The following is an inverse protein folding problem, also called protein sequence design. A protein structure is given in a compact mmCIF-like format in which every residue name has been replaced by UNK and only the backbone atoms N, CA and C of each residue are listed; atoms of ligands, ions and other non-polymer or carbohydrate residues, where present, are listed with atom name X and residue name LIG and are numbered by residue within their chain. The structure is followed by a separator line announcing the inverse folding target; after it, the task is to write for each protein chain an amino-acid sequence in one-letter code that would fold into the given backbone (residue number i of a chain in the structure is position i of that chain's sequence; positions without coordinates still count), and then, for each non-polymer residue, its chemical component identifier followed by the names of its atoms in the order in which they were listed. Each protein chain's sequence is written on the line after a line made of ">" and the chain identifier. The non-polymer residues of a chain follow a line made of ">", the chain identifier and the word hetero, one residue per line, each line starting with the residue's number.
data_IF_307297855115
#
_entry.id   IF_307297855115
#
_cell.length_a   1.000
_cell.length_b   1.000
_cell.length_c   1.000
_cell.angle_alpha   90.00
_cell.angle_beta   90.00
_cell.angle_gamma   90.00
#
_symmetry.space_group_name_H-M   'P 1'
#
loop_
_entity.id
_entity.type
_entity.pdbx_description
1 polymer ?
#
# COMPACT_ATOMS: atom_id res chain seq x y z
N UNK A 1 11.41 30.39 11.79
CA UNK A 1 9.97 30.25 10.55
C UNK A 1 9.10 29.27 10.75
N UNK A 2 8.12 29.82 12.21
CA UNK A 2 7.34 28.77 12.56
C UNK A 2 6.22 28.39 11.03
N UNK A 3 5.86 26.98 11.45
CA UNK A 3 5.39 25.91 10.21
C UNK A 3 4.34 26.51 11.07
N UNK A 4 2.65 26.75 10.57
CA UNK A 4 1.41 26.60 11.58
C UNK A 4 0.86 25.06 11.14
N UNK A 5 0.08 24.73 12.31
CA UNK A 5 -0.73 23.78 11.64
C UNK A 5 -2.03 23.47 11.15
N UNK A 6 -2.03 23.86 10.11
CA UNK A 6 -3.63 23.28 9.33
C UNK A 6 -4.09 23.16 9.68
N UNK A 7 -5.85 24.01 10.13
CA UNK A 7 -6.48 23.35 10.82
C UNK A 7 -7.52 22.49 10.15
N UNK A 8 -7.00 21.87 9.38
CA UNK A 8 -7.50 20.84 8.47
C UNK A 8 -7.60 19.36 8.80
N UNK A 9 -8.75 18.52 9.21
CA UNK A 9 -9.06 17.15 9.42
C UNK A 9 -7.51 16.01 9.16
N UNK A 10 -7.93 15.40 9.63
CA UNK A 10 -6.71 14.03 9.04
C UNK A 10 -7.55 13.64 8.08
N UNK A 11 -9.22 13.20 8.19
CA UNK A 11 -9.94 12.97 7.41
C UNK A 11 -9.60 13.86 5.75
N UNK A 12 -9.95 14.92 5.71
CA UNK A 12 -9.47 15.77 4.89
C UNK A 12 -8.59 15.88 3.65
N UNK A 13 -7.19 15.68 5.04
CA UNK A 13 -5.90 15.25 4.03
C UNK A 13 -6.12 13.95 3.04
N UNK A 14 -6.78 13.08 3.92
CA UNK A 14 -6.77 11.59 3.41
C UNK A 14 -7.50 11.83 2.11
N UNK A 15 -8.93 12.11 1.97
CA UNK A 15 -9.88 12.22 0.85
C UNK A 15 -9.15 13.11 0.01
N UNK A 16 -8.16 14.86 0.27
CA UNK A 16 -7.68 14.92 -1.18
C UNK A 16 -6.22 14.37 -1.71
N UNK A 17 -5.84 13.37 -0.87
CA UNK A 17 -4.59 12.80 -1.56
C UNK A 17 -5.40 11.58 -2.56
N UNK A 18 -6.51 10.61 -2.09
CA UNK A 18 -7.31 10.13 -2.66
C UNK A 18 -7.92 10.93 -3.86
N UNK A 19 -8.65 11.93 -3.41
CA UNK A 19 -9.31 12.37 -5.15
C UNK A 19 -8.44 13.22 -6.01
N UNK A 20 -7.61 13.14 -5.83
CA UNK A 20 -5.98 13.55 -6.66
C UNK A 20 -5.53 12.40 -7.14
N UNK A 21 -5.33 11.31 -6.55
CA UNK A 21 -4.96 9.93 -7.12
C UNK A 21 -3.06 10.02 -6.55
N UNK A 22 -3.30 11.42 -6.26
CA UNK A 22 -1.54 11.62 -5.32
C UNK A 22 -1.33 11.45 -3.83
N UNK A 23 -0.61 10.46 -3.46
CA UNK A 23 -0.03 10.31 -2.24
C UNK A 23 1.40 10.51 -2.28
N UNK A 24 1.86 11.34 -0.79
CA UNK A 24 2.86 10.98 0.12
C UNK A 24 2.72 9.87 0.94
N UNK A 25 4.35 9.49 1.87
CA UNK A 25 4.10 8.47 2.50
C UNK A 25 3.33 9.22 3.91
N UNK A 26 3.52 10.04 4.46
CA UNK A 26 2.79 11.01 4.99
C UNK A 26 1.20 10.87 5.00
N UNK A 27 0.62 10.85 3.86
CA UNK A 27 -1.37 11.22 3.42
C UNK A 27 -1.45 9.82 3.26
N UNK A 28 -0.51 8.71 2.79
CA UNK A 28 -0.92 7.18 2.93
C UNK A 28 -0.81 6.39 4.23
N UNK A 29 -0.28 7.15 5.52
CA UNK A 29 -0.28 6.72 6.59
C UNK A 29 -2.09 6.72 6.61
N UNK A 30 -2.79 7.63 6.62
CA UNK A 30 -4.44 8.02 7.30
C UNK A 30 -4.87 6.55 6.61
N UNK A 31 -4.81 5.92 5.82
CA UNK A 31 -5.14 4.60 5.32
C UNK A 31 -4.54 3.05 5.47
N UNK A 32 -4.65 3.28 7.30
CA UNK A 32 -3.58 2.32 7.58
C UNK A 32 -5.28 1.32 8.15
N UNK A 33 -6.46 0.72 8.11
CA UNK A 33 -7.27 0.32 8.43
C UNK A 33 -7.82 0.67 9.65
N UNK A 34 -7.57 1.86 10.22
CA UNK A 34 -8.40 2.10 11.78
C UNK A 34 -9.10 3.41 11.23
N UNK A 35 -9.37 4.05 10.37
CA UNK A 35 -10.26 5.24 10.07
C UNK A 35 -10.95 4.93 8.89
N UNK A 36 -9.74 4.55 7.81
CA UNK A 36 -10.01 4.53 6.24
C UNK A 36 -9.56 3.03 6.11
N UNK A 37 -10.29 2.60 4.70
CA UNK A 37 -9.42 1.19 4.41
C UNK A 37 -8.01 0.89 4.26
N UNK A 38 -7.63 -0.09 4.14
CA UNK A 38 -6.21 -0.28 4.57
C UNK A 38 -5.62 0.14 2.66
N UNK A 39 -4.80 0.85 2.62
CA UNK A 39 -4.13 1.09 1.25
C UNK A 39 -2.70 0.62 1.45
N UNK A 40 -1.56 -0.03 0.36
CA UNK A 40 -0.57 0.08 0.23
C UNK A 40 0.00 0.76 -0.60
N UNK A 41 1.86 0.52 -0.74
CA UNK A 41 2.16 1.74 -1.76
C UNK A 41 3.54 -0.04 -2.09
N UNK A 42 3.31 0.14 -3.42
CA UNK A 42 4.05 -1.00 -4.00
C UNK A 42 4.95 -0.44 -5.37
N UNK A 43 5.97 -0.09 -5.67
CA UNK A 43 6.55 0.04 -7.03
C UNK A 43 6.03 2.03 -7.28
N UNK A 44 5.43 2.65 -6.37
CA UNK A 44 4.83 4.28 -6.89
C UNK A 44 3.49 3.93 -7.12
N UNK A 45 2.78 3.18 -6.54
CA UNK A 45 1.37 2.57 -6.89
C UNK A 45 0.75 2.43 -6.23
N UNK A 46 -0.61 2.95 -5.54
CA UNK A 46 -1.02 2.43 -4.32
C UNK A 46 -2.56 1.60 -4.25
N UNK A 47 -2.34 0.41 -3.94
CA UNK A 47 -3.33 -0.48 -4.20
C UNK A 47 -4.17 -0.53 -3.31
N UNK A 48 -5.71 -0.88 -3.12
CA UNK A 48 -6.32 -1.27 -2.15
C UNK A 48 -6.72 -2.76 -1.68
N UNK A 49 -6.18 -2.72 -0.35
CA UNK A 49 -5.81 -4.38 0.30
C UNK A 49 -7.08 -4.32 1.29
N UNK A 50 -8.42 -3.72 1.24
CA UNK A 50 -9.14 -4.15 2.16
C UNK A 50 -10.03 -5.09 1.98
N UNK A 51 -10.28 -6.05 1.00
CA UNK A 51 -10.84 -7.19 0.63
C UNK A 51 -9.59 -8.06 1.22
N UNK A 52 -8.56 -8.02 1.18
CA UNK A 52 -7.07 -8.88 1.58
C UNK A 52 -7.00 -9.36 2.94
N UNK A 53 -7.89 -10.87 3.72
CA UNK A 53 -7.40 -11.08 5.15
C UNK A 53 -6.11 -10.85 5.58
N UNK A 54 -5.07 -10.91 4.85
CA UNK A 54 -3.47 -10.40 5.09
C UNK A 54 -3.54 -9.14 5.41
N UNK A 55 -4.45 -7.97 5.33
CA UNK A 55 -4.74 -7.03 5.78
C UNK A 55 -5.56 -6.65 6.64
N UNK A 56 -6.73 -7.32 6.67
CA UNK A 56 -7.50 -7.01 8.09
C UNK A 56 -6.69 -6.83 9.30
N UNK A 57 -7.31 -6.08 10.17
CA UNK A 57 -7.28 -6.31 11.31
C UNK A 57 -8.07 -6.48 12.37
N UNK A 58 -9.51 -6.94 12.11
CA UNK A 58 -10.33 -8.11 12.88
C UNK A 58 -10.44 -9.39 12.74
N UNK A 59 -9.43 -9.44 11.86
CA UNK A 59 -8.98 -11.36 12.13
C UNK A 59 -7.85 -11.43 14.09
N UNK A 60 -8.61 -11.01 14.81
CA UNK A 60 -8.30 -11.45 16.35
C UNK A 60 -7.27 -12.76 16.45
N UNK A 61 -6.30 -13.47 15.10
CA UNK A 61 -5.87 -14.16 15.41
C UNK A 61 -4.24 -13.45 15.70
N UNK A 62 -3.80 -13.64 16.94
CA UNK A 62 -2.61 -12.92 17.58
C UNK A 62 -1.57 -12.69 16.21
N UNK A 63 -0.86 -11.33 15.94
CA UNK A 63 -0.10 -10.84 14.86
C UNK A 63 -0.39 -10.64 14.11
N UNK A 64 -1.45 -10.36 13.77
CA UNK A 64 -1.86 -9.54 12.66
C UNK A 64 -1.35 -9.16 11.46
N UNK A 65 -1.07 -10.16 10.28
CA UNK A 65 -0.23 -10.68 9.02
C UNK A 65 0.28 -9.46 8.47
N UNK A 66 0.29 -8.59 6.97
CA UNK A 66 0.79 -8.10 6.52
C UNK A 66 0.44 -6.53 6.53
N UNK A 67 -1.00 -6.60 6.80
CA UNK A 67 -1.79 -5.56 7.80
C UNK A 67 -0.76 -4.72 8.34
N UNK A 68 -0.23 -5.36 9.77
CA UNK A 68 0.29 -4.26 10.60
C UNK A 68 1.69 -3.74 9.98
N UNK A 69 2.19 -4.45 9.52
CA UNK A 69 3.64 -4.31 8.87
C UNK A 69 3.70 -2.96 7.66
N UNK A 70 2.29 -2.84 6.92
CA UNK A 70 2.41 -2.49 5.38
C UNK A 70 1.16 -1.42 5.24
N UNK A 71 -0.16 -1.58 5.87
CA UNK A 71 -1.29 -0.81 5.64
C UNK A 71 -0.78 0.20 6.03
N UNK A 72 -1.52 1.51 4.88
CA UNK A 72 -1.05 2.60 5.21
C UNK A 72 0.35 3.54 5.13
N UNK A 73 1.50 2.17 4.46
CA UNK A 73 2.65 2.20 3.56
C UNK A 73 3.05 2.01 2.91
N UNK A 74 4.14 2.51 2.30
CA UNK A 74 4.93 2.00 1.06
C UNK A 74 5.95 0.63 1.84
N UNK A 75 5.56 -0.50 0.77
CA UNK A 75 6.25 -1.65 1.05
C UNK A 75 7.37 -2.16 -0.08
N UNK A 76 7.59 -1.21 -0.92
CA UNK A 76 8.36 -1.27 -1.87
C UNK A 76 10.03 -1.48 -1.65
N UNK A 77 10.36 -1.44 -0.82
CA UNK A 77 11.72 -1.41 -0.28
C UNK A 77 11.57 -2.87 0.13
N UNK A 78 10.72 -2.62 1.32
CA UNK A 78 10.40 -4.56 1.84
C UNK A 78 10.08 -5.48 0.99
N UNK A 79 9.66 -5.14 0.19
CA UNK A 79 9.11 -6.70 -0.62
C UNK A 79 10.51 -6.66 -1.62
N UNK A 80 11.12 -5.90 -1.94
CA UNK A 80 12.37 -5.87 -2.76
C UNK A 80 13.39 -6.78 -2.32
N UNK A 81 13.07 -6.55 -0.53
CA UNK A 81 14.55 -7.15 0.34
C UNK A 81 13.85 -8.21 0.90
N UNK A 82 12.47 -8.80 0.54
CA UNK A 82 11.82 -9.80 1.54
C UNK A 82 11.96 -9.52 2.97
N UNK A 83 11.80 -8.52 3.69
CA UNK A 83 11.94 -7.89 4.61
C UNK A 83 10.50 -8.09 5.34
N UNK A 84 10.53 -8.57 6.39
CA UNK A 84 9.30 -8.10 7.69
C UNK A 84 9.91 -7.03 9.03
N UNK A 85 11.32 -6.43 8.76
CA UNK A 85 10.94 -5.55 9.73
C UNK A 85 10.24 -3.86 9.28
N UNK A 86 9.19 -3.36 10.54
CA UNK A 86 8.78 -2.50 10.32
C UNK A 86 9.91 -1.04 10.02
N UNK A 87 10.89 -1.16 10.23
CA UNK A 87 11.92 0.12 9.56
C UNK A 87 12.45 -0.21 8.28
N UNK A 88 11.62 -1.27 7.19
CA UNK A 88 12.21 -1.50 6.27
C UNK A 88 10.81 -0.70 5.18
N UNK A 89 9.58 -0.69 6.16
CA UNK A 89 8.08 0.39 5.42
C UNK A 89 8.59 1.49 5.30
N UNK A 90 7.87 2.39 4.38
CA UNK A 90 8.31 3.80 4.13
C UNK A 90 10.04 4.12 3.89
N UNK A 91 10.56 3.20 3.69
CA UNK A 91 12.09 3.75 3.56
C UNK A 91 12.09 3.70 1.88
N UNK A 92 12.86 5.21 1.89
CA UNK A 92 12.98 6.03 0.47
C UNK A 92 14.94 6.33 0.36
N UNK A 93 15.54 5.90 1.46
CA UNK A 93 16.84 6.09 1.29
C UNK A 93 17.36 5.37 0.77
N UNK A 94 17.01 4.74 -0.67
CA UNK A 94 17.46 3.71 -1.40
C UNK A 94 17.58 3.75 -3.06
N UNK A 95 18.00 3.60 -4.13
CA UNK A 95 17.62 3.57 -5.44
C UNK A 95 17.68 2.11 -6.51
N UNK A 96 17.01 2.15 -6.97
CA UNK A 96 17.08 1.09 -8.14
C UNK A 96 18.40 -0.05 -8.39
N UNK A 97 19.19 0.79 -8.40
CA UNK A 97 20.53 0.50 -8.87
C UNK A 97 21.08 -0.43 -7.75
N UNK A 98 20.88 0.39 -6.21
CA UNK A 98 21.17 -0.83 -4.71
C UNK A 98 20.56 -2.07 -4.84
N UNK A 99 19.48 -2.20 -5.63
CA UNK A 99 19.34 -3.73 -5.79
C UNK A 99 20.03 -4.99 -6.62
N UNK A 100 20.26 -5.61 -6.20
CA UNK A 100 20.43 -6.82 -6.74
C UNK A 100 19.76 -7.40 -8.21
N UNK A 101 20.05 -8.08 -9.17
CA UNK A 101 18.89 -8.48 -10.02
C UNK A 101 18.20 -9.37 -9.43
N UNK A 102 18.70 -10.13 -8.32
CA UNK A 102 17.37 -11.05 -7.62
C UNK A 102 16.44 -10.70 -7.15
N UNK A 103 16.82 -9.41 -6.47
CA UNK A 103 16.11 -8.33 -5.43
C UNK A 103 14.93 -7.63 -6.31
N UNK A 104 15.65 -7.22 -7.54
CA UNK A 104 14.84 -6.09 -8.75
C UNK A 104 13.98 -7.27 -9.19
N UNK A 105 14.16 -8.92 -9.43
CA UNK A 105 12.98 -9.85 -9.90
C UNK A 105 12.11 -10.05 -9.13
N UNK A 106 12.78 -10.25 -7.54
CA UNK A 106 11.37 -10.24 -6.75
C UNK A 106 10.41 -9.21 -6.64
N UNK A 107 11.23 -7.50 -6.72
CA UNK A 107 10.14 -7.00 -6.57
C UNK A 107 9.40 -6.52 -7.94
N UNK A 108 9.99 -6.60 -8.93
CA UNK A 108 8.82 -6.95 -10.40
C UNK A 108 7.64 -8.12 -10.19
N UNK A 109 7.93 -9.13 -9.42
CA UNK A 109 7.08 -10.36 -9.36
C UNK A 109 5.83 -9.73 -8.23
N UNK A 110 6.68 -8.93 -6.91
CA UNK A 110 5.56 -8.52 -6.16
C UNK A 110 4.63 -7.15 -7.16
N UNK A 111 5.37 -6.53 -8.02
CA UNK A 111 4.55 -5.52 -8.32
C UNK A 111 3.39 -6.34 -8.97
N UNK A 112 3.69 -6.92 -9.94
CA UNK A 112 2.63 -7.94 -10.90
C UNK A 112 1.64 -8.37 -10.09
N UNK A 113 1.88 -8.87 -9.03
CA UNK A 113 0.86 -9.84 -8.03
C UNK A 113 -0.17 -8.55 -7.22
N UNK A 114 0.31 -7.33 -7.13
CA UNK A 114 -0.37 -6.64 -6.85
C UNK A 114 -1.22 -5.49 -7.58
N UNK A 115 -0.51 -5.81 -8.96
CA UNK A 115 -1.53 -5.05 -9.48
C UNK A 115 -2.61 -6.02 -10.15
N UNK A 116 -2.46 -7.44 -10.68
CA UNK A 116 -3.13 -8.34 -10.76
C UNK A 116 -4.28 -9.23 -9.77
N UNK A 117 -4.11 -8.47 -8.50
CA UNK A 117 -4.77 -8.95 -7.28
C UNK A 117 -6.09 -8.24 -6.82
N UNK A 118 -5.24 -6.89 -7.13
CA UNK A 118 -6.15 -5.32 -6.32
C UNK A 118 -6.49 -4.82 -7.27
N UNK A 119 -7.46 -4.30 -7.37
CA UNK A 119 -8.06 -3.19 -8.34
C UNK A 119 -7.26 -1.65 -7.52
N UNK A 120 -7.04 -1.14 -8.17
CA UNK A 120 -6.80 0.38 -7.62
C UNK A 120 -8.04 0.85 -6.95
N UNK A 121 -8.32 1.40 -5.72
CA UNK A 121 -9.59 1.82 -5.11
C UNK A 121 -9.95 3.24 -5.67
N UNK A 122 -10.74 3.04 -6.50
CA UNK A 122 -11.78 4.20 -6.67
C UNK A 122 -13.01 3.30 -7.39
N UNK A 123 -13.88 3.77 -6.14
CA UNK A 123 -15.42 4.46 -6.39
C UNK A 123 -15.88 4.69 -5.21
N UNK A 124 -16.33 6.24 -5.54
CA UNK A 124 -17.37 7.14 -5.03
C UNK A 124 -18.33 6.15 -3.56
N UNK A 125 -18.30 5.22 -3.91
CA UNK A 125 -19.51 4.24 -2.88
C UNK A 125 -18.51 4.05 -1.73
N UNK A 126 -17.17 3.77 -2.04
CA UNK A 126 -16.49 3.62 -0.83
C UNK A 126 -16.29 4.96 0.19
N UNK A 127 -16.09 6.53 -0.45
CA UNK A 127 -15.89 7.10 0.20
C UNK A 127 -17.35 7.94 0.54
N UNK A 128 -18.76 7.60 0.01
CA UNK A 128 -19.99 7.83 0.99
C UNK A 128 -20.21 6.84 1.43
N UNK A 129 -19.94 5.74 1.66
CA UNK A 129 -20.13 4.71 2.98
C UNK A 129 -19.56 5.77 4.19
N UNK A 130 -17.82 5.97 4.46
CA UNK A 130 -17.05 6.86 5.39
C UNK A 130 -17.59 8.09 5.35
N UNK A 131 -18.28 8.65 4.51
CA UNK A 131 -19.28 9.60 5.01
C UNK A 131 -20.64 9.08 5.84
N UNK A 132 -21.56 8.58 5.59
CA UNK A 132 -23.00 7.93 6.36
C UNK A 132 -22.42 7.64 7.33
N UNK A 133 -20.89 6.58 7.65
CA UNK A 133 -20.93 6.06 9.01
C UNK A 133 -20.34 7.08 9.68
N UNK A 134 -20.54 8.46 9.59
CA UNK A 134 -19.66 9.71 10.28
C UNK A 134 -18.16 10.10 10.73
N UNK A 135 -17.31 9.54 9.73
CA UNK A 135 -16.05 9.85 9.47
C UNK A 135 -15.57 11.01 9.52
N UNK A 136 -15.99 11.45 8.51
CA UNK A 136 -15.72 12.75 7.71
C UNK A 136 -16.97 13.85 7.57
N UNK A 137 -16.29 15.06 7.77
CA UNK A 137 -16.75 16.26 8.06
C UNK A 137 -17.90 16.80 6.54
N UNK A 138 -18.99 17.46 6.75
CA UNK A 138 -19.80 18.49 5.71
C UNK A 138 -18.47 18.99 4.77
N UNK A 139 -17.85 19.93 5.24
CA UNK A 139 -16.92 20.49 4.55
C UNK A 139 -16.23 19.45 3.47
N UNK A 140 -15.84 18.40 3.25
CA UNK A 140 -15.41 17.64 2.65
C UNK A 140 -16.59 17.36 1.48
N UNK A 141 -17.81 17.53 1.73
CA UNK A 141 -18.75 17.07 0.34
C UNK A 141 -18.12 17.85 -0.81
N UNK A 142 -17.87 19.17 -1.03
CA UNK A 142 -17.74 20.39 -1.53
C UNK A 142 -16.14 20.18 -2.33
N UNK A 143 -15.74 19.11 -2.40
CA UNK A 143 -14.36 19.16 -2.41
C UNK A 143 -14.12 18.06 -3.81
N UNK A 144 -14.72 17.09 -3.90
CA UNK A 144 -14.44 15.41 -4.81
C UNK A 144 -14.61 16.15 -6.39
N UNK A 145 -13.26 16.03 -7.14
CA UNK A 145 -13.41 16.67 -8.27
C UNK A 145 -14.12 15.74 -8.95
N UNK A 146 -14.93 16.67 -10.19
CA UNK A 146 -15.50 15.86 -11.17
C UNK A 146 -15.08 14.65 -11.93
N UNK A 147 -13.75 15.06 -11.84
CA UNK A 147 -12.85 13.72 -12.82
C UNK A 147 -11.36 13.09 -11.44
N UNK A 148 -11.52 12.40 -11.28
CA UNK A 148 -10.67 11.20 -10.90
C UNK A 148 -10.16 10.42 -11.97
N UNK A 149 -8.45 10.32 -12.28
CA UNK A 149 -8.77 9.51 -13.43
C UNK A 149 -7.61 8.34 -12.67
N UNK A 150 -7.84 7.18 -13.27
CA UNK A 150 -7.44 5.97 -12.38
C UNK A 150 -5.71 5.77 -11.89
N UNK A 151 -5.79 5.48 -11.01
CA UNK A 151 -4.43 4.97 -10.57
C UNK A 151 -4.15 6.19 -9.39
N UNK A 152 -3.70 5.51 -8.20
CA UNK A 152 -2.83 5.84 -7.00
C UNK A 152 -1.35 6.05 -7.31
N UNK A 153 -0.43 6.82 -7.27
CA UNK A 153 0.32 7.66 -7.28
C UNK A 153 1.02 7.97 -5.56
N UNK A 154 2.29 7.34 -5.81
CA UNK A 154 2.80 8.02 -4.60
C UNK A 154 4.11 9.28 -5.46
N UNK A 155 3.69 10.35 -4.55
CA UNK A 155 4.68 11.14 -5.21
C UNK A 155 6.02 11.42 -4.91
N UNK A 156 6.51 10.45 -3.83
CA UNK A 156 7.80 10.19 -3.57
C UNK A 156 8.67 9.86 -4.63
N UNK A 157 7.74 8.96 -5.33
CA UNK A 157 8.67 7.77 -6.57
C UNK A 157 8.18 8.63 -7.62
N UNK A 158 7.66 9.50 -8.10
CA UNK A 158 6.96 10.10 -9.08
C UNK A 158 7.91 10.36 -10.31
N UNK A 159 8.20 9.62 -11.38
CA UNK A 159 9.44 9.42 -12.27
C UNK A 159 10.34 8.64 -12.18
N UNK A 160 10.51 7.19 -11.13
CA UNK A 160 11.06 6.31 -11.11
C UNK A 160 10.65 5.65 -12.15
N UNK A 161 11.75 4.87 -12.89
CA UNK A 161 11.76 3.65 -13.90
C UNK A 161 11.93 2.57 -13.06
N UNK A 162 10.19 2.34 -13.35
CA UNK A 162 10.17 0.38 -12.86
C UNK A 162 10.49 -0.53 -13.84
N UNK A 163 10.80 -0.70 -15.12
CA UNK A 163 10.90 -1.43 -15.87
C UNK A 163 11.93 -2.28 -16.01
N UNK A 164 13.28 -2.15 -15.38
CA UNK A 164 13.96 -3.16 -14.79
C UNK A 164 13.53 -3.87 -14.01
N UNK A 165 12.90 -3.69 -12.65
CA UNK A 165 12.30 -4.75 -12.01
C UNK A 165 11.12 -5.77 -12.79
N UNK A 166 10.30 -4.98 -13.74
CA UNK A 166 9.54 -5.67 -14.84
C UNK A 166 10.22 -6.46 -15.53
N UNK A 167 11.51 -6.48 -15.78
CA UNK A 167 11.84 -6.83 -16.89
C UNK A 167 12.39 -8.18 -16.40
N UNK A 168 13.22 -7.81 -14.93
CA UNK A 168 14.01 -8.92 -13.88
C UNK A 168 12.49 -10.00 -13.46
N UNK A 169 11.38 -9.63 -13.57
CA UNK A 169 10.57 -10.65 -13.27
C UNK A 169 8.97 -11.22 -14.13
N UNK A 170 10.24 -11.00 -15.52
CA UNK A 170 9.23 -11.68 -16.62
C UNK A 170 9.60 -13.29 -16.52
N UNK A 171 8.36 -14.11 -16.49
CA UNK A 171 8.01 -15.11 -16.14
C UNK A 171 8.15 -15.95 -15.33
N UNK A 172 8.56 -15.17 -13.70
CA UNK A 172 9.04 -15.35 -12.53
C UNK A 172 7.90 -15.18 -11.52
N UNK A 173 7.28 -15.70 -11.04
CA UNK A 173 6.35 -15.93 -9.73
C UNK A 173 6.95 -15.10 -8.44
N UNK A 174 5.93 -14.75 -7.67
CA UNK A 174 6.09 -13.60 -6.54
C UNK A 174 6.52 -14.51 -5.97
N UNK A 175 7.73 -14.79 -4.57
CA UNK A 175 8.58 -15.84 -4.22
C UNK A 175 7.66 -15.41 -2.70
N UNK A 176 6.05 -16.24 -2.87
CA UNK A 176 5.21 -16.29 -1.24
C UNK A 176 6.41 -16.89 -0.30
N UNK A 177 6.56 -18.40 -0.69
CA UNK A 177 7.17 -19.05 0.46
C UNK A 177 8.03 -19.05 0.92
N UNK A 178 8.83 -17.72 0.55
CA UNK A 178 10.31 -17.29 1.35
C UNK A 178 9.73 -16.44 2.35
N UNK A 179 8.98 -15.61 1.72
CA UNK A 179 8.30 -14.66 3.04
C UNK A 179 7.34 -15.19 4.13
N UNK A 180 6.99 -16.20 3.62
CA UNK A 180 5.85 -17.14 4.97
C UNK A 180 7.04 -17.95 5.66
N UNK A 181 8.18 -18.56 5.53
CA UNK A 181 9.22 -19.00 6.35
C UNK A 181 10.28 -17.81 7.25
N UNK A 182 10.31 -16.63 6.37
CA UNK A 182 10.87 -15.19 7.06
C UNK A 182 9.84 -15.28 8.22
N UNK A 183 8.78 -15.21 8.24
CA UNK A 183 7.92 -14.86 9.35
C UNK A 183 8.08 -16.05 10.07
N UNK A 184 7.90 -17.24 9.82
CA UNK A 184 8.53 -18.39 11.08
C UNK A 184 9.80 -17.90 11.79
N UNK A 185 10.38 -17.43 10.99
CA UNK A 185 12.20 -17.86 11.43
C UNK A 185 12.44 -16.69 12.17
N UNK A 186 11.34 -15.29 12.33
CA UNK A 186 11.31 -14.16 12.86
C UNK A 186 10.49 -14.17 14.13
N UNK A 187 9.30 -15.57 14.06
CA UNK A 187 8.37 -15.28 15.43
C UNK A 187 7.55 -14.63 14.80
N UNK A 188 7.33 -14.41 13.52
CA UNK A 188 5.95 -13.31 13.09
C UNK A 188 4.68 -14.34 12.71
N UNK A 189 3.69 -13.87 13.33
CA UNK A 189 2.86 -14.52 12.54
C UNK A 189 2.28 -15.26 11.39
N UNK A 190 2.35 -16.32 11.12
CA UNK A 190 2.60 -16.75 10.07
C UNK A 190 1.46 -16.34 9.19
N UNK A 191 1.22 -15.95 8.04
CA UNK A 191 0.51 -15.76 7.21
C UNK A 191 0.00 -16.24 6.30
N UNK A 192 -0.69 -17.39 5.88
CA UNK A 192 -0.84 -18.01 4.89
C UNK A 192 -0.37 -17.62 3.40
N UNK A 193 0.26 -18.10 2.54
CA UNK A 193 0.26 -17.55 1.10
C UNK A 193 -0.89 -17.69 0.70
N UNK A 194 -1.46 -16.48 0.06
CA UNK A 194 -2.62 -16.28 -0.78
C UNK A 194 -2.98 -17.53 -1.54
N UNK A 195 -4.09 -18.22 -1.36
CA UNK A 195 -4.22 -18.71 -1.79
C UNK A 195 -4.80 -18.53 -3.47
N UNK A 196 -3.82 -18.99 -4.27
CA UNK A 196 -4.14 -18.80 -5.86
C UNK A 196 -5.52 -18.87 -6.16
N UNK A 197 -6.36 -17.75 -6.45
CA UNK A 197 -7.78 -17.81 -6.82
C UNK A 197 -7.81 -18.74 -8.13
N UNK A 198 -8.00 -20.29 -7.73
CA UNK A 198 -8.45 -21.00 -9.19
C UNK A 198 -9.41 -20.34 -9.78
N UNK A 199 -9.02 -20.16 -10.72
CA UNK A 199 -10.34 -19.86 -11.89
C UNK A 199 -11.16 -21.01 -12.19
#
# INVERSE_FOLDING_TARGET
>A
MSWAPTGESLAARAMRAQASGRFTCETLGEFNGDFCPPYVGVCGLVYDVGDSANFDKEDDSVGHGYGALWAGKDATFALAKLSLRPEDANRVDWALEDLSGDELAVLGAWAAHFSARYKEPFTEEALMAAFDAGYLSDSCKKRVPETVKEVGLLVEYAGWDWEPAREAAKGRAPPLERLVQLQEEQGHAVVPAPAAVAE
#
